data_IF_186317139149
#
_entry.id   IF_186317139149
#
_cell.length_a   1.000
_cell.length_b   1.000
_cell.length_c   1.000
_cell.angle_alpha   90.00
_cell.angle_beta   90.00
_cell.angle_gamma   90.00
#
_symmetry.space_group_name_H-M   'P 1'
#
loop_
_entity.id
_entity.type
_entity.pdbx_description
1 polymer ?
#
# COMPACT_ATOMS: atom_id res chain seq x y z
N UNK A 1 5.94 -18.04 -0.38
CA UNK A 1 6.03 -16.85 -0.65
C UNK A 1 5.23 -15.66 -0.47
N UNK A 2 4.49 -15.49 0.52
CA UNK A 2 3.13 -14.51 1.17
C UNK A 2 2.92 -13.47 1.71
N UNK A 3 2.04 -12.59 1.49
CA UNK A 3 2.29 -11.30 2.28
C UNK A 3 1.15 -11.58 2.98
N UNK A 4 2.11 -10.60 4.53
CA UNK A 4 1.19 -11.20 5.88
C UNK A 4 0.57 -10.12 6.35
N UNK A 5 -0.46 -10.46 6.85
CA UNK A 5 -2.02 -9.35 6.24
C UNK A 5 -2.01 -8.95 8.15
N UNK A 6 -1.41 -7.71 8.62
CA UNK A 6 -1.97 -7.48 9.98
C UNK A 6 -2.77 -6.54 9.81
N UNK A 7 -3.90 -7.18 10.13
CA UNK A 7 -5.29 -6.58 9.74
C UNK A 7 -5.55 -5.37 10.46
N UNK A 8 -5.46 -4.20 10.42
CA UNK A 8 -6.66 -3.17 11.25
C UNK A 8 -8.10 -3.28 11.42
N UNK A 9 -9.01 -3.34 11.87
CA UNK A 9 -10.28 -3.15 11.88
C UNK A 9 -10.98 -2.12 11.56
N UNK A 10 -11.23 -1.70 10.44
CA UNK A 10 -12.23 -0.50 10.08
C UNK A 10 -13.10 -1.52 8.91
N UNK A 11 -14.19 -1.75 9.61
CA UNK A 11 -15.51 -1.91 8.57
C UNK A 11 -15.74 -0.02 7.73
N UNK A 12 -15.45 -0.19 6.83
CA UNK A 12 -16.23 0.78 5.91
C UNK A 12 -16.74 0.17 4.73
N UNK A 13 -17.97 -0.33 4.47
CA UNK A 13 -18.77 -0.58 3.52
C UNK A 13 -18.88 0.86 2.37
N UNK A 14 -18.22 0.03 0.92
CA UNK A 14 -17.70 1.13 0.30
C UNK A 14 -16.56 1.94 0.54
N UNK A 15 -15.59 2.07 1.73
CA UNK A 15 -14.16 2.39 1.11
C UNK A 15 -13.34 2.34 0.89
N UNK A 16 -12.55 3.06 0.06
CA UNK A 16 -11.36 2.97 -0.77
C UNK A 16 -10.55 2.21 -0.08
N UNK A 17 -9.78 0.95 -0.58
CA UNK A 17 -9.26 0.00 -0.20
C UNK A 17 -7.63 0.09 -0.31
N UNK A 18 -7.41 0.74 0.62
CA UNK A 18 -6.26 1.33 0.72
C UNK A 18 -5.27 0.09 1.78
N UNK A 19 -4.13 0.61 1.38
CA UNK A 19 -3.01 -0.29 2.09
C UNK A 19 -1.58 0.18 2.58
N UNK A 20 -1.32 0.66 3.62
CA UNK A 20 -0.12 0.95 4.05
C UNK A 20 0.87 -0.62 3.62
N UNK A 21 2.49 0.35 2.74
CA UNK A 21 3.10 -0.38 2.41
C UNK A 21 4.81 0.09 2.65
N UNK A 22 5.16 -0.92 2.55
CA UNK A 22 6.83 -0.25 2.61
C UNK A 22 7.51 -0.91 1.30
N UNK A 23 8.11 -0.30 0.87
CA UNK A 23 8.98 0.05 -0.74
C UNK A 23 10.09 -0.61 -0.04
N UNK A 24 10.79 -1.86 -0.45
CA UNK A 24 11.86 -2.24 -0.49
C UNK A 24 12.58 -2.25 -1.74
N UNK A 25 14.03 -2.55 -1.42
CA UNK A 25 15.33 -3.19 -2.17
C UNK A 25 15.25 -4.60 -2.79
N UNK A 26 16.04 -4.89 -3.42
CA UNK A 26 16.17 -6.29 -3.90
C UNK A 26 16.29 -6.94 -2.86
N UNK A 27 17.52 -6.71 -1.70
CA UNK A 27 17.77 -7.55 -0.41
C UNK A 27 16.82 -7.29 0.46
N UNK A 28 15.49 -6.49 0.28
CA UNK A 28 14.36 -7.11 1.05
C UNK A 28 14.52 -5.58 2.26
N UNK A 29 15.56 -4.26 1.82
CA UNK A 29 16.32 -3.73 2.87
C UNK A 29 14.29 -2.25 2.62
N UNK A 30 14.11 -1.18 3.64
CA UNK A 30 13.09 -0.64 3.62
C UNK A 30 13.99 0.44 2.70
N UNK A 31 13.04 1.14 1.79
CA UNK A 31 13.57 2.35 0.82
C UNK A 31 12.85 3.57 1.75
N UNK A 32 11.55 3.23 2.02
CA UNK A 32 10.27 4.11 1.55
C UNK A 32 9.41 3.47 2.18
N UNK A 33 7.86 4.34 3.00
CA UNK A 33 7.20 4.47 3.44
C UNK A 33 6.16 4.65 2.52
N UNK A 34 4.90 3.74 2.21
CA UNK A 34 3.53 3.97 1.37
C UNK A 34 2.43 4.16 1.41
N UNK A 35 1.73 4.00 0.68
CA UNK A 35 -0.04 4.04 0.94
C UNK A 35 -0.08 3.01 -1.07
N UNK A 36 -0.47 1.82 -0.93
CA UNK A 36 -1.30 1.44 -2.44
C UNK A 36 -2.91 1.82 -1.95
N UNK A 37 -3.59 1.85 -3.15
CA UNK A 37 -4.76 2.59 -3.25
C UNK A 37 -5.39 1.36 -4.16
N UNK A 38 -6.28 0.58 -4.27
CA UNK A 38 -6.58 -0.38 -4.82
C UNK A 38 -8.02 0.34 -5.45
N UNK A 39 -8.24 1.01 -6.83
CA UNK A 39 -9.26 1.06 -7.36
C UNK A 39 -10.28 -0.30 -8.48
N UNK A 40 -10.98 0.12 -8.47
CA UNK A 40 -11.92 -0.63 -10.07
C UNK A 40 -11.18 -1.67 -11.02
N UNK A 41 -10.06 -0.40 -11.26
CA UNK A 41 -9.05 -1.19 -12.37
C UNK A 41 -8.26 -0.67 -12.53
N UNK A 42 -7.20 -0.26 -11.52
CA UNK A 42 -5.90 0.34 -11.09
C UNK A 42 -5.47 -0.15 -9.69
N UNK A 43 -4.40 0.08 -9.64
CA UNK A 43 -3.98 0.06 -8.08
C UNK A 43 -2.54 1.56 -8.31
N UNK A 44 -2.92 2.47 -7.49
CA UNK A 44 -2.42 3.61 -7.03
C UNK A 44 -1.31 3.53 -5.53
N UNK A 45 0.18 3.64 -5.98
CA UNK A 45 0.65 3.93 -4.82
C UNK A 45 0.85 5.71 -4.54
N UNK A 46 0.81 5.98 -3.52
CA UNK A 46 1.53 7.30 -3.28
C UNK A 46 2.12 7.09 -1.82
N UNK A 47 3.51 7.81 -2.18
CA UNK A 47 4.81 7.73 -1.59
C UNK A 47 4.91 9.11 -0.87
N UNK A 48 5.54 9.46 0.03
CA UNK A 48 6.00 11.07 0.47
C UNK A 48 6.98 11.56 -0.20
N UNK A 49 6.34 13.12 -1.30
CA UNK A 49 7.07 13.80 -1.93
C UNK A 49 7.48 13.20 -2.99
N UNK A 50 7.26 11.97 -3.79
CA UNK A 50 7.03 11.70 -4.92
C UNK A 50 5.29 11.38 -5.44
N UNK A 51 5.25 11.78 -6.71
CA UNK A 51 3.60 11.95 -7.37
C UNK A 51 3.49 10.54 -7.43
N UNK A 52 1.69 10.48 -7.09
CA UNK A 52 1.44 8.77 -7.17
C UNK A 52 1.61 8.06 -8.03
N UNK A 53 1.43 6.84 -9.05
CA UNK A 53 2.10 5.91 -9.68
C UNK A 53 1.53 4.65 -9.80
#
# INVERSE_FOLDING_TARGET
>A
MGCAYSGHRRRNSGGVRSFRVHNVDDQGMELNRGNIEIRENDLVLFQKGKEPI
#
